data_IF_738557426438
#
_entry.id   IF_738557426438
#
_cell.length_a   1.000
_cell.length_b   1.000
_cell.length_c   1.000
_cell.angle_alpha   90.00
_cell.angle_beta   90.00
_cell.angle_gamma   90.00
#
_symmetry.space_group_name_H-M   'P 1'
#
loop_
_entity.id
_entity.type
_entity.pdbx_description
1 polymer ?
#
# COMPACT_ATOMS: atom_id res chain seq x y z
N UNK A 1 -14.67 -1.78 -7.70
CA UNK A 1 -13.60 -0.82 -7.25
C UNK A 1 -12.51 -1.30 -7.26
N UNK A 2 -11.23 -1.15 -7.48
CA UNK A 2 -10.17 -1.23 -7.05
C UNK A 2 -9.21 -0.67 -6.62
N UNK A 3 -8.38 -0.68 -5.69
CA UNK A 3 -7.42 0.21 -5.48
C UNK A 3 -6.03 -0.20 -5.36
N UNK A 4 -4.65 0.29 -6.21
CA UNK A 4 -3.77 -0.12 -6.73
C UNK A 4 -2.48 1.04 -5.66
N UNK A 5 -1.55 0.48 -4.71
CA UNK A 5 -0.59 0.67 -4.63
C UNK A 5 0.87 0.47 -5.34
N UNK A 6 0.95 1.23 -6.26
CA UNK A 6 2.46 1.18 -6.93
C UNK A 6 3.55 1.32 -6.88
N UNK A 7 4.98 0.94 -7.25
CA UNK A 7 5.93 1.33 -7.18
C UNK A 7 6.55 2.72 -7.30
N UNK A 8 5.86 3.12 -8.89
CA UNK A 8 5.86 4.93 -9.05
C UNK A 8 4.70 4.91 -8.54
N UNK A 9 4.86 5.78 -7.48
CA UNK A 9 3.67 6.45 -6.71
C UNK A 9 3.32 8.21 -7.64
N UNK A 10 2.20 8.24 -8.71
CA UNK A 10 2.29 9.70 -8.78
C UNK A 10 1.08 10.25 -7.60
N UNK A 11 1.91 11.56 -7.47
CA UNK A 11 1.04 12.52 -6.74
C UNK A 11 1.11 13.80 -7.67
N UNK A 12 -0.50 14.58 -6.95
CA UNK A 12 -0.71 15.53 -8.04
C UNK A 12 -0.19 17.05 -7.12
N UNK A 13 0.26 17.89 -7.59
CA UNK A 13 0.83 18.85 -7.32
C UNK A 13 -0.68 19.90 -6.33
N UNK A 14 -0.86 19.31 -5.30
CA UNK A 14 -2.00 19.70 -4.25
C UNK A 14 -1.63 19.23 -3.09
N UNK A 15 -2.42 19.27 -2.18
CA UNK A 15 -2.48 18.96 -0.61
C UNK A 15 -2.14 17.74 -0.77
N UNK A 16 -1.97 16.82 0.50
CA UNK A 16 -2.32 15.65 1.28
C UNK A 16 -3.23 15.07 1.15
N UNK A 17 -4.61 15.91 1.80
CA UNK A 17 -6.20 15.62 1.48
C UNK A 17 -6.15 15.33 0.37
N UNK A 18 -6.32 15.94 -1.10
CA UNK A 18 -6.40 16.26 -2.22
C UNK A 18 -5.79 14.95 -2.71
N UNK A 19 -4.54 14.73 -2.04
CA UNK A 19 -4.03 13.52 -2.60
C UNK A 19 -4.73 12.13 -2.07
N UNK A 20 -4.83 12.25 -0.67
CA UNK A 20 -5.27 10.75 -0.40
C UNK A 20 -7.13 10.51 -0.40
N UNK A 21 -7.86 11.67 -1.31
CA UNK A 21 -9.43 11.22 -1.40
C UNK A 21 -9.45 11.72 -2.76
N UNK A 22 -8.74 12.06 -3.54
CA UNK A 22 -8.94 11.94 -5.60
C UNK A 22 -9.73 13.19 -5.21
N UNK A 23 -9.47 13.93 -4.66
CA UNK A 23 -10.85 15.00 -4.58
C UNK A 23 -12.47 14.82 -4.42
N UNK A 24 -12.58 13.56 -3.81
CA UNK A 24 -13.70 13.06 -3.33
C UNK A 24 -13.86 13.99 -1.69
N UNK A 25 -15.13 13.67 -1.57
CA UNK A 25 -15.66 14.56 -0.09
C UNK A 25 -15.38 13.68 0.28
N UNK A 26 -14.77 13.69 1.80
CA UNK A 26 -14.63 11.88 2.23
C UNK A 26 -14.37 12.89 4.09
N UNK A 27 -14.75 12.57 5.09
CA UNK A 27 -14.98 13.05 6.24
C UNK A 27 -13.72 12.67 6.85
N UNK A 28 -12.86 14.23 7.56
CA UNK A 28 -11.32 13.88 7.73
C UNK A 28 -11.33 13.12 8.90
N UNK A 29 -11.93 12.53 9.78
CA UNK A 29 -12.34 11.61 10.74
C UNK A 29 -11.71 9.73 9.99
N UNK A 30 -12.44 9.65 8.62
CA UNK A 30 -11.87 8.83 7.47
C UNK A 30 -10.49 8.78 7.05
N UNK A 31 -9.90 9.79 6.98
CA UNK A 31 -9.00 10.24 6.45
C UNK A 31 -7.69 10.34 7.48
N UNK A 32 -7.91 11.22 8.71
CA UNK A 32 -6.84 10.49 9.99
C UNK A 32 -6.80 9.04 10.39
N UNK A 33 -7.82 8.63 10.14
CA UNK A 33 -7.57 6.83 10.40
C UNK A 33 -7.10 6.34 9.64
N UNK A 34 -7.25 6.59 8.38
CA UNK A 34 -6.59 5.78 7.42
C UNK A 34 -5.09 6.86 7.02
N UNK A 35 -4.71 7.92 7.87
CA UNK A 35 -3.45 8.15 8.08
C UNK A 35 -2.90 7.89 9.17
N UNK A 36 -3.34 6.90 10.11
CA UNK A 36 -2.55 6.54 11.06
C UNK A 36 -2.42 5.19 10.65
N UNK A 37 -3.02 4.09 10.23
CA UNK A 37 -3.30 3.39 9.35
C UNK A 37 -2.19 3.31 8.62
N UNK A 38 -1.81 4.16 7.65
CA UNK A 38 -0.60 3.66 7.33
C UNK A 38 0.44 4.97 7.54
N UNK A 39 0.87 5.07 8.60
CA UNK A 39 1.85 5.20 9.73
C UNK A 39 2.15 6.96 9.08
N UNK A 40 1.39 7.49 8.30
CA UNK A 40 1.50 8.92 8.13
C UNK A 40 0.94 10.30 9.23
N UNK A 41 0.37 9.56 10.51
CA UNK A 41 -0.50 10.70 10.93
C UNK A 41 1.10 11.43 12.07
N UNK A 42 2.52 11.09 12.41
CA UNK A 42 2.94 12.06 12.71
C UNK A 42 3.53 13.06 11.97
N UNK A 43 3.49 12.95 10.40
CA UNK A 43 3.97 13.35 9.29
C UNK A 43 2.80 14.73 9.72
N UNK A 44 1.40 14.21 9.50
CA UNK A 44 0.28 14.91 9.63
C UNK A 44 0.67 15.92 10.55
N UNK A 45 0.77 15.58 11.89
CA UNK A 45 0.99 16.57 13.64
C UNK A 45 1.31 17.49 12.78
N UNK A 46 2.89 17.64 11.94
CA UNK A 46 3.70 18.70 11.82
C UNK A 46 3.80 19.73 10.97
N UNK A 47 2.99 19.11 9.61
CA UNK A 47 2.56 19.95 8.62
C UNK A 47 1.44 20.27 8.24
N UNK A 48 0.23 19.66 8.62
CA UNK A 48 -1.09 19.39 8.52
C UNK A 48 -1.70 19.16 6.79
N UNK A 49 -3.21 18.10 6.71
CA UNK A 49 -3.49 17.79 5.70
C UNK A 49 -3.58 18.78 4.76
N UNK A 50 -3.09 19.76 4.66
CA UNK A 50 -3.42 20.97 3.78
C UNK A 50 -2.09 21.58 3.09
N UNK A 51 -1.07 20.88 3.92
CA UNK A 51 0.32 20.83 3.14
C UNK A 51 0.07 20.57 1.95
N UNK A 52 0.64 21.27 0.71
CA UNK A 52 0.77 21.26 -0.79
C UNK A 52 2.44 20.28 -0.65
N UNK A 53 2.00 19.30 -1.63
CA UNK A 53 3.54 17.98 -1.79
C UNK A 53 4.45 18.42 -2.64
N UNK A 54 3.82 19.63 -3.74
CA UNK A 54 4.76 19.94 -4.81
C UNK A 54 4.76 18.62 -5.80
N UNK A 55 5.33 18.96 -7.01
CA UNK A 55 4.66 18.80 -8.62
C UNK A 55 5.75 16.75 -8.14
N UNK A 56 4.42 16.11 -8.17
CA UNK A 56 4.86 14.57 -7.79
C UNK A 56 5.23 14.38 -7.30
N UNK A 57 4.86 15.33 -5.40
CA UNK A 57 5.84 15.20 -4.06
C UNK A 57 7.12 15.44 -3.96
N UNK A 58 7.55 16.28 -4.56
CA UNK A 58 8.91 16.82 -4.52
C UNK A 58 9.28 16.75 -3.77
N UNK A 59 8.42 17.71 -2.50
CA UNK A 59 8.58 18.05 -1.53
C UNK A 59 8.84 17.00 -0.16
N UNK A 60 8.42 15.88 -0.39
CA UNK A 60 8.28 14.46 0.28
C UNK A 60 9.46 13.64 0.02
N UNK A 61 9.76 12.63 1.32
CA UNK A 61 10.38 11.58 1.07
C UNK A 61 10.06 10.32 0.50
N UNK A 62 10.61 9.26 0.25
CA UNK A 62 9.73 8.08 -1.16
C UNK A 62 9.28 7.41 0.03
N UNK A 63 9.22 7.33 1.20
CA UNK A 63 8.10 6.52 2.49
C UNK A 63 6.92 7.64 2.55
N UNK A 64 7.38 9.08 2.68
CA UNK A 64 5.94 9.70 2.66
C UNK A 64 4.85 9.44 1.80
N UNK A 65 5.96 9.58 0.60
CA UNK A 65 4.50 9.49 -0.72
C UNK A 65 4.18 7.96 -1.03
N UNK A 66 4.98 6.95 -0.55
CA UNK A 66 4.46 5.63 0.08
C UNK A 66 3.09 5.35 1.08
N UNK A 67 3.63 6.04 1.89
CA UNK A 67 2.34 5.88 3.24
C UNK A 67 1.18 7.05 2.43
N UNK A 68 1.36 8.27 1.92
CA UNK A 68 0.47 8.84 1.20
C UNK A 68 -0.70 7.66 0.45
N UNK A 69 -0.07 7.07 -0.33
CA UNK A 69 -0.16 6.17 -1.77
C UNK A 69 -1.26 4.92 -0.71
N UNK A 70 -0.83 4.11 0.58
CA UNK A 70 -1.34 3.30 1.61
C UNK A 70 -2.77 4.21 1.73
N UNK A 71 -2.43 5.25 2.62
CA UNK A 71 -3.80 5.70 2.79
C UNK A 71 -4.65 6.09 1.76
N UNK A 72 -4.31 6.40 0.43
CA UNK A 72 -5.52 7.12 -0.82
C UNK A 72 -6.25 5.49 -0.69
N UNK A 73 -5.53 4.43 -0.42
CA UNK A 73 -5.93 3.02 -0.86
C UNK A 73 -7.17 2.10 0.00
N UNK A 74 -6.62 2.67 1.61
CA UNK A 74 -7.54 2.99 2.68
C UNK A 74 -8.75 3.12 2.78
N UNK A 75 -8.60 4.93 2.44
CA UNK A 75 -9.66 6.03 2.46
C UNK A 75 -10.75 4.95 1.92
N UNK A 76 -10.37 5.00 0.39
CA UNK A 76 -11.66 4.64 -0.47
C UNK A 76 -11.97 3.40 0.28
N UNK A 77 -11.68 2.10 0.60
CA UNK A 77 -12.34 1.50 1.04
C UNK A 77 -12.91 0.35 -0.07
N UNK A 78 -11.89 0.27 -1.41
CA UNK A 78 -12.13 -0.67 -2.15
C UNK A 78 -11.84 -2.44 -1.91
N UNK A 79 -13.24 -3.34 -2.75
CA UNK A 79 -12.84 -4.75 -1.90
C UNK A 79 -11.85 -5.22 -2.71
N UNK A 80 -11.09 -5.09 -3.27
CA UNK A 80 -10.13 -5.34 -4.19
C UNK A 80 -8.79 -3.96 -3.82
N UNK A 81 -7.38 -4.91 -3.40
CA UNK A 81 -6.16 -3.68 -3.17
C UNK A 81 -4.89 -4.82 -3.69
N UNK A 82 -4.15 -4.09 -4.44
CA UNK A 82 -3.27 -4.89 -5.80
C UNK A 82 -2.00 -3.60 -4.75
N UNK A 83 -1.32 -4.32 -4.23
CA UNK A 83 -0.05 -3.77 -4.09
C UNK A 83 0.96 -4.40 -5.02
N UNK A 84 1.56 -3.67 -5.74
CA UNK A 84 2.89 -3.62 -7.11
C UNK A 84 3.90 -3.55 -6.34
N UNK A 85 5.16 -4.09 -6.13
CA UNK A 85 6.13 -4.06 -5.08
C UNK A 85 6.41 -2.69 -4.07
N UNK A 86 5.24 -2.61 -3.97
CA UNK A 86 4.86 -1.28 -3.20
C UNK A 86 6.25 -1.30 -1.46
N UNK A 87 6.56 -2.60 -1.84
CA UNK A 87 7.41 -2.57 -0.03
C UNK A 87 9.10 -2.96 -1.00
N UNK A 88 9.41 -3.11 -1.94
CA UNK A 88 10.62 -3.13 -2.37
C UNK A 88 11.72 -1.83 -1.91
N UNK A 89 10.87 -0.83 -1.83
CA UNK A 89 12.31 0.09 -1.77
C UNK A 89 12.03 0.47 -0.22
N UNK A 90 11.23 -0.20 1.02
CA UNK A 90 10.99 0.63 2.33
C UNK A 90 11.55 -0.08 2.93
N UNK A 91 12.00 0.36 3.93
CA UNK A 91 12.64 0.04 5.38
C UNK A 91 11.26 -1.21 6.33
N UNK A 92 12.33 -1.89 7.16
CA UNK A 92 11.44 -3.21 7.67
C UNK A 92 10.22 -2.65 8.59
N UNK A 93 10.37 -1.23 8.93
CA UNK A 93 9.14 -0.76 9.40
C UNK A 93 7.96 -0.68 8.30
N UNK A 94 8.09 -0.19 7.39
CA UNK A 94 6.92 -0.31 6.32
C UNK A 94 6.52 -1.81 6.05
N UNK A 95 7.13 -2.95 6.08
CA UNK A 95 6.52 -3.86 5.45
C UNK A 95 5.60 -4.66 6.66
N UNK A 96 6.58 -4.70 8.40
CA UNK A 96 5.31 -5.12 9.63
C UNK A 96 3.88 -3.89 9.29
N UNK A 97 4.22 -3.10 8.97
CA UNK A 97 2.60 -2.10 8.98
C UNK A 97 2.19 -2.99 7.80
N UNK A 98 2.62 -3.16 6.80
CA UNK A 98 1.22 -3.92 5.68
C UNK A 98 1.01 -5.11 5.87
N UNK A 99 2.10 -6.27 6.83
CA UNK A 99 2.02 -7.26 7.08
C UNK A 99 0.64 -6.94 8.63
N UNK A 100 0.89 -5.52 9.49
CA UNK A 100 -0.37 -5.61 10.21
C UNK A 100 -1.97 -5.65 10.00
N UNK A 101 -1.80 -4.52 8.81
CA UNK A 101 -3.00 -4.33 8.01
C UNK A 101 -3.36 -5.55 7.39
N UNK A 102 -2.49 -6.24 6.67
CA UNK A 102 -3.66 -7.82 6.05
C UNK A 102 -4.56 -8.34 7.19
N UNK A 103 -3.76 -7.96 8.13
CA UNK A 103 -4.38 -9.27 9.19
C UNK A 103 -5.99 -8.90 9.98
N UNK A 104 -6.24 -7.31 9.78
CA UNK A 104 -6.69 -6.63 10.35
C UNK A 104 -7.75 -6.00 9.52
N UNK A 105 -7.07 -4.91 8.83
CA UNK A 105 -8.19 -3.88 8.01
C UNK A 105 -8.16 -4.41 6.78
N UNK A 106 -7.12 -5.25 6.05
CA UNK A 106 -7.53 -5.70 5.27
C UNK A 106 -8.16 -7.58 4.70
N UNK A 107 -7.84 -7.86 5.92
CA UNK A 107 -8.82 -9.61 6.32
C UNK A 107 -10.09 -9.70 5.48
N UNK A 108 -10.96 -9.15 5.09
CA UNK A 108 -12.31 -9.37 4.26
C UNK A 108 -11.88 -8.58 2.70
N UNK A 109 -11.03 -8.56 2.65
CA UNK A 109 -10.59 -7.70 1.44
C UNK A 109 -9.84 -9.02 0.39
N UNK A 110 -10.09 -8.71 -0.98
CA UNK A 110 -9.15 -9.35 -1.78
C UNK A 110 -7.89 -8.34 -2.03
N UNK A 111 -6.45 -8.49 -1.31
CA UNK A 111 -5.69 -8.24 -1.32
C UNK A 111 -4.71 -9.19 -2.51
N UNK A 112 -4.01 -8.49 -3.46
CA UNK A 112 -3.13 -9.13 -4.58
C UNK A 112 -2.36 -8.41 -4.38
N UNK A 113 -0.73 -9.26 -4.07
CA UNK A 113 0.99 -8.91 -3.18
C UNK A 113 1.70 -9.18 -5.15
N UNK A 114 2.14 -8.42 -5.43
CA UNK A 114 3.42 -8.51 -6.42
C UNK A 114 4.34 -8.10 -5.47
N UNK A 115 5.63 -9.52 -5.39
CA UNK A 115 6.62 -9.19 -4.85
C UNK A 115 7.79 -10.26 -4.75
N UNK A 116 8.79 -9.89 -4.25
CA UNK A 116 9.36 -11.34 -4.48
C UNK A 116 9.99 -11.08 -2.66
N UNK A 117 9.46 -10.59 -1.75
CA UNK A 117 10.10 -10.57 -0.16
C UNK A 117 8.94 -12.32 0.58
N UNK A 118 10.35 -13.09 0.45
CA UNK A 118 9.73 -14.46 1.29
C UNK A 118 8.87 -14.51 2.32
N UNK A 119 8.97 -13.30 3.41
CA UNK A 119 8.02 -12.77 4.61
C UNK A 119 6.87 -12.73 4.30
N UNK A 120 6.04 -12.37 3.15
CA UNK A 120 4.94 -11.76 2.34
C UNK A 120 4.59 -13.33 1.90
N UNK A 121 5.17 -13.99 1.32
CA UNK A 121 4.29 -15.63 0.53
C UNK A 121 4.67 -15.97 1.89
N UNK A 122 4.84 -16.15 2.86
CA UNK A 122 4.41 -17.19 3.58
C UNK A 122 3.72 -17.12 3.78
N UNK A 123 2.52 -15.69 4.70
CA UNK A 123 1.55 -15.33 4.61
C UNK A 123 0.07 -15.31 4.00
N UNK A 124 0.74 -15.72 2.26
CA UNK A 124 -0.29 -15.65 1.68
C UNK A 124 -0.94 -16.92 1.24
N UNK A 125 -2.40 -16.58 1.12
CA UNK A 125 -3.41 -17.77 1.03
C UNK A 125 -3.37 -18.49 -0.30
N UNK A 126 -2.93 -17.99 -1.16
CA UNK A 126 -2.76 -18.30 -2.47
C UNK A 126 -1.14 -17.75 -3.48
N UNK A 127 -0.26 -18.73 -3.68
CA UNK A 127 1.20 -17.83 -4.55
C UNK A 127 0.90 -18.41 -5.90
N UNK A 128 0.88 -17.39 -6.52
CA UNK A 128 0.77 -18.04 -8.11
C UNK A 128 2.63 -17.60 -8.55
N UNK A 129 3.28 -18.68 -9.21
CA UNK A 129 4.69 -18.08 -9.77
C UNK A 129 4.60 -17.59 -11.40
N UNK A 130 5.22 -16.85 -12.00
CA UNK A 130 5.53 -16.31 -13.18
C UNK A 130 6.90 -16.27 -13.15
N UNK A 131 7.33 -16.55 -14.69
CA UNK A 131 8.52 -16.73 -15.33
C UNK A 131 8.24 -16.48 -16.82
N UNK A 132 9.18 -15.76 -17.58
CA UNK A 132 8.84 -16.02 -18.90
C UNK A 132 7.35 -15.67 -19.42
N UNK A 133 6.70 -14.97 -18.74
CA UNK A 133 5.19 -14.44 -19.19
C UNK A 133 3.97 -15.51 -18.57
N UNK A 134 4.51 -16.82 -18.07
CA UNK A 134 3.76 -18.02 -18.07
C UNK A 134 3.67 -18.66 -16.47
N UNK A 135 2.59 -19.00 -16.59
CA UNK A 135 2.77 -19.63 -14.89
C UNK A 135 3.41 -21.00 -14.72
N UNK A 136 4.28 -21.21 -14.05
CA UNK A 136 5.06 -22.21 -13.87
C UNK A 136 4.63 -22.97 -12.05
N UNK A 137 3.84 -22.02 -11.57
CA UNK A 137 3.67 -22.97 -10.25
C UNK A 137 2.77 -22.08 -9.39
N UNK A 138 1.54 -23.13 -8.77
CA UNK A 138 0.18 -22.15 -7.78
C UNK A 138 -0.14 -23.24 -6.55
N UNK A 139 -0.07 -22.42 -5.54
CA UNK A 139 -0.03 -23.39 -4.61
C UNK A 139 -0.06 -22.58 -3.31
N UNK A 140 0.27 -23.29 -2.04
CA UNK A 140 0.80 -22.11 -0.76
C UNK A 140 2.03 -22.30 -0.46
N UNK A 141 2.76 -21.44 -0.16
CA UNK A 141 4.34 -21.78 0.67
C UNK A 141 4.73 -22.64 0.78
N UNK A 142 4.25 -23.70 1.30
CA UNK A 142 4.93 -24.65 1.87
C UNK A 142 4.99 -25.95 1.09
N UNK A 143 4.34 -25.32 -0.05
CA UNK A 143 4.17 -26.64 -1.49
C UNK A 143 5.05 -26.28 -2.27
N UNK A 144 5.04 -24.92 -2.56
CA UNK A 144 6.02 -24.38 -3.70
C UNK A 144 7.65 -24.31 -3.26
N UNK A 145 7.86 -24.56 -1.63
CA UNK A 145 9.43 -24.19 -1.53
C UNK A 145 10.05 -25.63 -1.38
N UNK A 146 8.84 -26.67 -1.35
CA UNK A 146 9.85 -28.50 -1.81
C UNK A 146 10.49 -28.44 -3.12
N UNK A 147 9.53 -28.08 -3.82
CA UNK A 147 10.04 -28.25 -5.56
C UNK A 147 11.16 -27.46 -5.98
N UNK A 148 11.95 -26.68 -5.14
CA UNK A 148 13.16 -25.79 -5.67
C UNK A 148 14.16 -26.22 -5.27
#
# INVERSE_FOLDING_TARGET
>A
MVSVVSQDIYLFNSSIRDNICMYKDIDDKFIMEACKDSGLADFISEVSLDYVVGQNGAMLSGGQKQKIALARALVHNSPVIIFDEATSNTDVYSEHQINGLLHTKLKEKMVIIITHKQEILKEADQIIMLKDGAVVGSGVYDDLSKDN
#
